data_IF_754061784225
#
_entry.id   IF_754061784225
#
_cell.length_a   1.000
_cell.length_b   1.000
_cell.length_c   1.000
_cell.angle_alpha   90.00
_cell.angle_beta   90.00
_cell.angle_gamma   90.00
#
_symmetry.space_group_name_H-M   'P 1'
#
loop_
_entity.id
_entity.type
_entity.pdbx_description
1 polymer ?
#
# COMPACT_ATOMS: atom_id res chain seq x y z
N UNK A 1 30.21 17.39 -10.95
CA UNK A 1 29.09 16.06 -10.48
C UNK A 1 28.25 16.26 -9.89
N UNK A 2 26.54 15.99 -9.91
CA UNK A 2 25.52 16.49 -9.00
C UNK A 2 25.29 15.06 -8.25
N UNK A 3 25.38 14.83 -7.49
CA UNK A 3 24.68 13.31 -6.54
C UNK A 3 23.54 13.82 -6.88
N UNK A 4 22.80 12.93 -7.52
CA UNK A 4 21.05 12.95 -7.27
C UNK A 4 20.69 12.98 -5.49
N UNK A 5 19.98 13.33 -5.76
CA UNK A 5 18.74 13.89 -4.01
C UNK A 5 18.85 11.79 -3.82
N UNK A 6 18.44 10.79 -4.85
CA UNK A 6 18.42 9.12 -4.93
C UNK A 6 19.40 8.98 -4.29
N UNK A 7 20.63 9.15 -4.25
CA UNK A 7 22.13 8.32 -3.84
C UNK A 7 22.26 8.62 -2.58
N UNK A 8 21.99 10.03 -2.05
CA UNK A 8 22.53 10.29 -0.74
C UNK A 8 20.87 9.56 0.19
N UNK A 9 20.25 9.69 -0.15
CA UNK A 9 18.77 9.14 0.66
C UNK A 9 19.41 7.53 0.89
N UNK A 10 19.15 7.06 -0.58
CA UNK A 10 20.44 5.50 -0.42
C UNK A 10 21.11 5.04 0.86
N UNK A 11 22.41 6.12 0.77
CA UNK A 11 23.50 6.30 1.88
C UNK A 11 22.99 6.21 3.04
N UNK A 12 22.40 7.01 3.54
CA UNK A 12 21.74 7.30 4.80
C UNK A 12 20.71 6.18 4.96
N UNK A 13 19.71 5.61 4.49
CA UNK A 13 19.11 4.74 4.74
C UNK A 13 20.16 3.38 4.68
N UNK A 14 21.00 3.20 4.51
CA UNK A 14 22.26 2.02 4.47
C UNK A 14 22.98 2.46 5.49
N UNK A 15 22.93 3.49 6.09
CA UNK A 15 23.89 3.67 7.16
C UNK A 15 23.29 3.04 8.32
N UNK A 16 22.03 3.04 8.22
CA UNK A 16 21.13 2.80 9.94
C UNK A 16 20.79 1.44 10.04
N UNK A 17 21.29 0.45 8.70
CA UNK A 17 21.34 -0.95 9.24
C UNK A 17 22.41 -0.90 10.25
N UNK A 18 21.95 -2.03 10.84
CA UNK A 18 23.18 -2.71 11.87
C UNK A 18 22.60 -3.83 12.34
N UNK A 19 23.81 -4.96 13.29
CA UNK A 19 23.69 -6.53 13.06
C UNK A 19 23.66 -7.34 11.87
N UNK A 20 22.79 -7.78 12.08
CA UNK A 20 22.68 -9.13 11.06
C UNK A 20 21.84 -8.72 9.24
N UNK A 21 21.28 -7.40 9.69
CA UNK A 21 20.53 -6.77 8.42
C UNK A 21 22.12 -5.91 7.73
N UNK A 22 22.85 -5.47 8.64
CA UNK A 22 23.95 -4.71 7.96
C UNK A 22 24.90 -5.59 6.77
N UNK A 23 25.31 -7.19 8.05
CA UNK A 23 25.82 -8.04 7.14
C UNK A 23 25.65 -8.19 6.02
N UNK A 24 24.38 -9.08 6.04
CA UNK A 24 23.72 -9.43 4.58
C UNK A 24 23.37 -8.18 3.80
N UNK A 25 23.31 -7.11 4.02
CA UNK A 25 23.72 -6.09 3.36
C UNK A 25 24.59 -6.02 2.31
N UNK A 26 25.75 -6.07 2.80
CA UNK A 26 26.99 -6.35 2.52
C UNK A 26 27.63 -7.35 1.50
N UNK A 27 26.78 -8.49 1.88
CA UNK A 27 26.81 -9.44 0.72
C UNK A 27 26.08 -9.49 -0.50
N UNK A 28 24.95 -8.69 0.02
CA UNK A 28 24.53 -8.67 -1.29
C UNK A 28 25.17 -7.34 -2.30
N UNK A 29 25.40 -6.45 -1.88
CA UNK A 29 26.04 -5.12 -2.46
C UNK A 29 27.08 -5.45 -3.66
N UNK A 30 27.71 -6.74 -2.91
CA UNK A 30 29.22 -7.19 -3.85
C UNK A 30 28.64 -7.95 -5.07
N UNK A 31 27.15 -8.42 -5.09
CA UNK A 31 27.08 -8.84 -6.39
C UNK A 31 25.94 -7.65 -6.93
N UNK A 32 26.05 -6.41 -6.58
CA UNK A 32 25.03 -5.31 -7.56
C UNK A 32 25.74 -4.15 -8.43
N UNK A 33 25.91 -3.86 -9.46
CA UNK A 33 26.44 -2.89 -10.14
C UNK A 33 26.36 -1.46 -9.09
N UNK A 34 27.09 -0.62 -9.19
CA UNK A 34 26.84 0.59 -8.94
C UNK A 34 25.75 1.62 -9.81
N UNK A 35 25.78 1.27 -10.36
CA UNK A 35 24.76 1.58 -11.66
C UNK A 35 23.33 1.71 -11.11
N UNK A 36 23.34 0.62 -10.59
CA UNK A 36 22.23 -0.17 -9.95
C UNK A 36 21.41 0.41 -9.15
N UNK A 37 21.97 1.11 -8.11
CA UNK A 37 22.58 1.75 -6.57
C UNK A 37 21.17 2.29 -6.56
N UNK A 38 19.69 2.07 -6.53
CA UNK A 38 18.66 3.35 -6.22
C UNK A 38 18.03 3.14 -4.92
N UNK A 39 17.35 3.98 -4.09
CA UNK A 39 16.50 3.36 -3.06
C UNK A 39 15.31 2.59 -3.29
N UNK A 40 15.15 2.68 -4.41
CA UNK A 40 13.65 1.88 -4.90
C UNK A 40 14.15 0.10 -4.59
N UNK A 41 15.41 0.23 -5.08
CA UNK A 41 15.91 -1.38 -5.27
C UNK A 41 16.46 -1.62 -3.86
N UNK A 42 16.77 -0.88 -3.35
CA UNK A 42 17.22 -0.66 -1.35
C UNK A 42 15.32 -1.59 -1.18
N UNK A 43 14.74 -0.80 -1.50
CA UNK A 43 13.30 -1.01 -0.56
C UNK A 43 12.05 -2.50 -1.19
N UNK A 44 12.34 -2.36 -2.63
CA UNK A 44 12.49 -4.13 -2.70
C UNK A 44 12.82 -5.23 -2.30
N UNK A 45 14.41 -4.97 -2.67
CA UNK A 45 15.67 -5.99 -1.49
C UNK A 45 15.04 -6.30 0.25
N UNK A 46 14.36 -5.40 0.65
CA UNK A 46 14.37 -5.77 2.37
C UNK A 46 12.91 -5.87 2.35
N UNK A 47 12.17 -5.14 1.24
CA UNK A 47 10.53 -6.15 1.08
C UNK A 47 10.80 -7.52 0.92
N UNK A 48 12.05 -8.24 0.02
CA UNK A 48 11.85 -9.82 -0.44
C UNK A 48 13.13 -10.24 0.80
N UNK A 49 13.43 -9.57 1.33
CA UNK A 49 14.12 -10.51 2.75
C UNK A 49 13.28 -10.51 3.69
N UNK A 50 12.55 -9.35 4.34
CA UNK A 50 12.06 -9.37 5.49
C UNK A 50 10.59 -9.10 5.87
N UNK A 51 9.98 -8.93 4.29
CA UNK A 51 8.46 -9.42 4.12
C UNK A 51 8.23 -10.65 3.96
N UNK A 52 7.34 -11.25 4.96
CA UNK A 52 6.77 -12.49 4.17
C UNK A 52 5.66 -12.12 2.91
N UNK A 53 6.24 -12.58 1.69
CA UNK A 53 5.18 -12.00 0.39
C UNK A 53 3.45 -12.93 0.60
N UNK A 54 2.60 -12.56 0.83
CA UNK A 54 1.44 -13.29 0.97
C UNK A 54 1.29 -13.82 -0.47
N UNK A 55 0.09 -14.69 -0.19
CA UNK A 55 -0.04 -15.19 -2.18
C UNK A 55 -1.81 -14.42 -2.49
N UNK A 56 -1.82 -14.40 -3.32
CA UNK A 56 -3.11 -13.49 -4.14
C UNK A 56 -4.70 -14.21 -3.10
N UNK A 57 -4.83 -15.21 -2.76
CA UNK A 57 -6.00 -16.05 -1.84
C UNK A 57 -5.75 -15.46 -0.63
N UNK A 58 -4.96 -15.33 0.09
CA UNK A 58 -4.73 -14.72 1.26
C UNK A 58 -4.80 -13.39 1.48
N UNK A 59 -4.46 -12.65 0.46
CA UNK A 59 -4.88 -11.56 0.43
C UNK A 59 -6.25 -11.00 -0.05
N UNK A 60 -6.39 -11.66 -0.63
CA UNK A 60 -8.59 -11.12 -0.99
C UNK A 60 -9.08 -11.99 0.03
N UNK A 61 -8.63 -12.80 1.11
CA UNK A 61 -9.49 -12.98 2.08
C UNK A 61 -9.04 -11.95 2.98
N UNK A 62 -8.51 -11.09 3.43
CA UNK A 62 -8.05 -10.09 4.59
C UNK A 62 -8.67 -9.36 3.84
N UNK A 63 -8.86 -9.22 2.45
CA UNK A 63 -9.47 -7.53 1.84
C UNK A 63 -10.44 -7.99 2.33
N UNK A 64 -11.58 -9.00 1.96
CA UNK A 64 -12.84 -9.48 2.11
C UNK A 64 -12.95 -9.10 3.81
N UNK A 65 -12.77 -9.45 4.16
CA UNK A 65 -12.49 -9.62 5.62
C UNK A 65 -12.78 -7.96 6.43
N UNK A 66 -11.88 -7.17 5.68
CA UNK A 66 -11.71 -5.71 6.36
C UNK A 66 -12.67 -4.90 6.19
N UNK A 67 -13.63 -5.27 7.01
CA UNK A 67 -14.57 -3.54 6.99
C UNK A 67 -14.12 -2.14 7.68
N UNK A 68 -15.06 -1.07 6.96
CA UNK A 68 -14.77 0.12 7.80
C UNK A 68 -15.31 0.19 9.50
N UNK A 69 -14.05 0.40 9.65
CA UNK A 69 -14.31 0.22 11.64
C UNK A 69 -15.43 1.64 12.24
N UNK A 70 -15.98 1.44 12.96
CA UNK A 70 -17.35 2.67 13.07
C UNK A 70 -16.20 3.92 13.46
N UNK A 71 -16.41 5.01 12.54
CA UNK A 71 -15.77 6.42 13.16
C UNK A 71 -14.23 6.27 12.12
N UNK A 72 -13.58 5.35 11.57
CA UNK A 72 -12.73 5.47 10.94
C UNK A 72 -13.18 6.40 9.89
N UNK A 73 -12.10 7.38 9.21
CA UNK A 73 -12.27 8.07 8.34
C UNK A 73 -12.17 7.30 6.90
N UNK A 74 -12.51 7.68 5.51
CA UNK A 74 -13.12 6.61 4.52
C UNK A 74 -11.47 7.07 3.97
N UNK A 75 -10.56 8.04 3.93
CA UNK A 75 -9.61 8.03 3.70
C UNK A 75 -8.14 6.57 4.56
N UNK A 76 -8.74 6.80 5.82
CA UNK A 76 -7.82 5.58 6.59
C UNK A 76 -7.97 4.31 6.55
N UNK A 77 -9.86 3.94 6.33
CA UNK A 77 -9.89 2.91 5.63
C UNK A 77 -9.30 2.18 4.27
N UNK A 78 -9.19 3.52 3.36
CA UNK A 78 -8.88 2.81 1.94
C UNK A 78 -6.85 2.56 2.32
N UNK A 79 -6.02 3.46 3.05
CA UNK A 79 -5.11 2.89 3.30
C UNK A 79 -4.70 1.78 4.15
N UNK A 80 -5.76 1.18 5.06
CA UNK A 80 -5.93 -0.03 5.43
C UNK A 80 -5.81 -1.14 4.76
N UNK A 81 -6.68 -0.98 3.57
CA UNK A 81 -6.74 -1.49 2.51
C UNK A 81 -5.52 -1.89 1.66
N UNK A 82 -4.70 -0.84 1.40
CA UNK A 82 -3.49 -0.80 1.02
C UNK A 82 -2.38 -1.55 1.61
N UNK A 83 -2.54 -1.12 2.68
CA UNK A 83 -1.57 -2.10 3.21
C UNK A 83 -1.28 -3.37 3.17
N UNK A 84 -2.45 -3.84 3.23
CA UNK A 84 -2.87 -5.45 3.14
C UNK A 84 -2.77 -5.63 1.30
N UNK A 85 -3.29 -5.05 0.68
CA UNK A 85 -2.81 -5.28 -0.89
C UNK A 85 -1.16 -4.84 -1.33
N UNK A 86 -0.42 -4.13 -0.54
CA UNK A 86 1.08 -3.92 -0.89
C UNK A 86 1.89 -5.69 -0.57
N UNK A 87 1.56 -6.02 0.11
CA UNK A 87 2.46 -7.32 0.43
C UNK A 87 1.74 -8.64 -0.16
N UNK A 88 0.96 -8.40 -1.23
CA UNK A 88 0.40 -9.71 -2.46
C UNK A 88 0.40 -9.28 -3.47
N UNK A 89 0.16 -9.68 -4.43
CA UNK A 89 -0.52 -9.87 -6.05
C UNK A 89 -1.72 -9.29 -6.42
N UNK A 90 -2.18 -8.29 -5.85
CA UNK A 90 -3.31 -7.84 -6.21
C UNK A 90 -3.56 -6.37 -6.59
N UNK A 91 -3.87 -6.49 -7.85
CA UNK A 91 -4.35 -5.07 -8.67
C UNK A 91 -5.60 -4.27 -7.87
N UNK A 92 -5.87 -2.94 -8.06
CA UNK A 92 -6.66 -2.26 -7.28
C UNK A 92 -7.95 -2.39 -7.58
N UNK A 93 -8.68 -3.48 -8.68
CA UNK A 93 -9.45 -3.62 -8.81
C UNK A 93 -9.91 -4.35 -7.20
N UNK A 94 -9.42 -5.17 -6.66
CA UNK A 94 -9.38 -6.15 -5.34
C UNK A 94 -9.36 -4.82 -4.28
N UNK A 95 -8.83 -3.66 -4.21
CA UNK A 95 -8.79 -2.74 -3.46
C UNK A 95 -10.01 -2.28 -3.53
N UNK A 96 -11.11 -1.70 -4.52
CA UNK A 96 -11.73 -0.97 -5.21
C UNK A 96 -13.24 -1.80 -4.59
N UNK A 97 -13.11 -3.30 -4.50
CA UNK A 97 -14.06 -3.85 -4.76
C UNK A 97 -14.21 -4.33 -3.16
N UNK A 98 -13.09 -4.76 -2.41
CA UNK A 98 -12.91 -4.60 -1.10
C UNK A 98 -13.33 -3.21 -0.33
N UNK A 99 -13.13 -1.76 -0.81
CA UNK A 99 -13.58 -1.15 -0.39
C UNK A 99 -15.16 -0.44 -0.59
N UNK A 100 -15.83 -1.03 -1.65
CA UNK A 100 -17.11 -1.01 -1.86
C UNK A 100 -18.21 -1.93 -0.79
N UNK A 101 -17.31 -2.88 -0.54
CA UNK A 101 -17.60 -4.12 0.22
C UNK A 101 -18.25 -3.89 1.81
N UNK A 102 -17.07 -3.12 2.71
CA UNK A 102 -16.35 -3.51 3.75
C UNK A 102 -17.42 -1.78 3.95
N UNK A 103 -17.25 -0.60 3.01
CA UNK A 103 -17.80 0.39 3.68
C UNK A 103 -19.49 0.64 4.42
N UNK A 104 -18.82 1.39 5.60
CA UNK A 104 -20.57 1.10 6.57
C UNK A 104 -21.69 1.89 5.78
N UNK A 105 -21.52 2.98 5.00
CA UNK A 105 -23.05 3.14 4.32
C UNK A 105 -23.31 2.46 2.71
N UNK A 106 -23.92 1.96 2.77
CA UNK A 106 -24.59 0.88 1.76
C UNK A 106 -25.09 1.99 0.56
N UNK A 107 -25.53 3.13 0.65
CA UNK A 107 -25.70 4.44 -0.28
C UNK A 107 -24.94 4.60 -0.94
N UNK A 108 -23.54 4.85 -0.18
CA UNK A 108 -22.78 5.25 -0.66
C UNK A 108 -21.69 4.56 -1.53
N UNK A 109 -21.70 3.56 -1.24
CA UNK A 109 -21.56 2.29 -2.00
C UNK A 109 -22.15 1.80 -3.10
N UNK A 110 -23.39 2.36 -3.47
CA UNK A 110 -23.98 1.65 -4.41
C UNK A 110 -23.98 3.04 -5.78
N UNK A 111 -24.05 4.37 -4.75
CA UNK A 111 -23.37 6.05 -5.55
C UNK A 111 -21.95 5.42 -5.97
N UNK A 112 -21.18 4.94 -5.66
CA UNK A 112 -19.69 5.15 -6.58
C UNK A 112 -19.77 4.04 -7.44
N UNK A 113 -20.43 2.51 -7.26
CA UNK A 113 -20.65 1.15 -8.10
C UNK A 113 -21.41 1.62 -9.56
N UNK A 114 -22.32 2.98 -9.38
CA UNK A 114 -22.86 3.68 -10.59
C UNK A 114 -21.86 4.25 -11.45
N UNK A 115 -20.64 5.09 -10.94
CA UNK A 115 -19.48 5.20 -11.84
C UNK A 115 -18.73 3.90 -11.78
N UNK A 116 -17.76 4.41 -13.15
CA UNK A 116 -16.52 3.46 -13.93
C UNK A 116 -15.91 4.25 -12.80
N UNK A 117 -15.28 3.38 -11.81
CA UNK A 117 -14.14 3.98 -11.33
C UNK A 117 -12.87 2.87 -11.71
N UNK A 118 -11.59 3.17 -11.52
CA UNK A 118 -10.44 2.25 -11.57
C UNK A 118 -9.56 2.43 -10.50
N UNK A 119 -9.71 3.36 -9.68
CA UNK A 119 -8.75 3.24 -8.08
C UNK A 119 -9.37 3.58 -7.27
N UNK A 120 -8.82 3.07 -6.36
CA UNK A 120 -9.30 3.34 -4.59
C UNK A 120 -9.31 4.87 -4.47
N UNK A 121 -8.59 5.36 -4.77
CA UNK A 121 -8.67 7.37 -4.52
C UNK A 121 -9.73 7.57 -5.41
N UNK A 122 -9.91 7.42 -6.48
CA UNK A 122 -11.46 7.98 -7.70
C UNK A 122 -12.42 7.42 -6.37
N UNK A 123 -12.52 6.21 -6.35
CA UNK A 123 -13.97 5.67 -5.34
C UNK A 123 -13.73 6.40 -4.05
N UNK A 124 -12.70 6.33 -3.30
CA UNK A 124 -13.35 7.68 -2.00
C UNK A 124 -13.64 9.43 -2.03
N UNK A 125 -12.63 9.57 -3.61
CA UNK A 125 -13.21 11.09 -3.42
C UNK A 125 -14.50 11.36 -4.04
N UNK A 126 -15.49 9.85 -4.38
CA UNK A 126 -16.47 10.18 -4.86
C UNK A 126 -17.53 9.94 -3.12
N UNK A 127 -17.26 9.03 -2.80
CA UNK A 127 -17.66 8.23 -1.34
C UNK A 127 -17.83 9.80 -0.74
N UNK A 128 -16.67 10.46 -0.15
CA UNK A 128 -16.85 11.39 1.05
C UNK A 128 -17.95 12.33 0.45
N UNK A 129 -18.16 13.23 -0.73
CA UNK A 129 -19.39 14.69 -0.90
C UNK A 129 -20.53 13.56 -0.62
N UNK A 130 -20.81 12.29 -0.36
CA UNK A 130 -22.00 11.92 -0.62
C UNK A 130 -22.52 11.31 1.41
N UNK A 131 -21.53 10.88 1.89
CA UNK A 131 -21.61 9.97 3.09
C UNK A 131 -21.01 10.55 4.38
N UNK A 132 -20.10 12.14 3.41
CA UNK A 132 -19.04 12.39 4.61
C UNK A 132 -17.93 11.98 5.00
N UNK A 133 -16.93 12.30 5.55
CA UNK A 133 -14.89 11.76 5.59
C UNK A 133 -15.57 10.52 6.50
N UNK A 134 -16.57 9.95 7.16
CA UNK A 134 -16.72 9.14 8.50
C UNK A 134 -17.54 7.69 7.74
N UNK A 135 -17.83 8.30 5.95
CA UNK A 135 -18.86 7.10 5.60
C UNK A 135 -20.37 6.99 6.42
N UNK A 136 -20.80 7.67 7.30
CA UNK A 136 -21.72 8.05 7.97
C UNK A 136 -22.88 9.85 7.68
N UNK A 137 -24.32 8.85 7.27
CA UNK A 137 -24.94 10.37 6.76
C UNK A 137 -25.26 10.28 8.60
N UNK A 138 -25.65 11.86 9.41
CA UNK A 138 -25.94 12.20 10.38
C UNK A 138 -28.08 12.46 10.28
#
# INVERSE_FOLDING_TARGET
MSVTIDGQLYHEVASHLDGEAKRWFATWMESVSPVEESINMLFEMLRAKYMTQRTGPEVVDRLSARSQIKGDRLVEYAQALREIGENGDVGEDWLVRAFLKGMSSSEGATHVRGHRRRTLDEAVSLAIPQVGDKGTVW
#
